data_IF_075712148419
#
_entry.id   IF_075712148419
#
_cell.length_a   1.000
_cell.length_b   1.000
_cell.length_c   1.000
_cell.angle_alpha   90.00
_cell.angle_beta   90.00
_cell.angle_gamma   90.00
#
_symmetry.space_group_name_H-M   'P 1'
#
loop_
_entity.id
_entity.type
_entity.pdbx_description
1 polymer ?
#
# COMPACT_ATOMS: atom_id res chain seq x y z
N UNK A 1 49.43 2.56 46.92
CA UNK A 1 48.27 3.04 46.42
C UNK A 1 48.37 2.92 45.05
N UNK A 2 47.52 1.95 44.87
CA UNK A 2 46.95 0.95 43.46
C UNK A 2 45.92 1.73 42.77
N UNK A 3 45.79 2.31 41.86
CA UNK A 3 44.60 2.84 40.86
C UNK A 3 44.04 1.52 40.31
N UNK A 4 43.17 1.47 40.17
CA UNK A 4 41.77 0.03 39.49
C UNK A 4 41.84 1.29 37.86
N UNK A 5 42.28 0.65 37.08
CA UNK A 5 42.05 1.07 35.38
C UNK A 5 40.49 0.76 35.26
N UNK A 6 39.56 1.79 35.13
CA UNK A 6 38.52 1.33 34.37
C UNK A 6 38.68 1.11 33.23
N UNK A 7 38.01 0.21 32.60
CA UNK A 7 37.92 0.02 30.63
C UNK A 7 37.18 0.90 29.75
N UNK A 8 37.85 1.12 28.90
CA UNK A 8 37.01 2.34 28.17
C UNK A 8 36.72 1.51 27.15
N UNK A 9 35.51 2.10 27.41
CA UNK A 9 33.59 1.22 26.24
C UNK A 9 34.59 1.65 25.04
N UNK A 10 34.77 0.93 23.60
CA UNK A 10 35.12 1.63 22.59
C UNK A 10 33.90 1.95 21.73
N UNK A 11 34.20 3.02 20.91
CA UNK A 11 32.81 3.28 20.08
C UNK A 11 32.28 2.20 19.36
N UNK A 12 30.79 1.78 19.67
CA UNK A 12 30.18 0.56 18.43
C UNK A 12 30.44 1.33 17.46
N UNK A 13 30.32 0.55 15.81
CA UNK A 13 30.60 1.09 14.93
C UNK A 13 29.31 0.52 14.10
N UNK A 14 28.83 1.33 13.52
CA UNK A 14 27.21 1.39 12.50
C UNK A 14 28.06 0.42 11.32
N UNK A 15 27.35 -0.73 10.65
CA UNK A 15 27.95 -1.39 9.66
C UNK A 15 26.86 -0.48 9.04
N UNK A 16 27.10 -0.66 7.88
CA UNK A 16 26.31 -0.25 6.74
C UNK A 16 25.16 -1.54 6.37
N UNK A 17 23.78 -1.41 5.95
CA UNK A 17 23.39 -2.79 5.50
C UNK A 17 23.48 -3.10 4.15
N UNK A 18 23.48 -4.54 3.66
CA UNK A 18 24.05 -4.65 2.39
C UNK A 18 22.60 -4.73 1.39
N UNK A 19 22.40 -4.19 -0.05
CA UNK A 19 21.44 -4.41 -0.85
C UNK A 19 20.90 -5.36 -1.02
N UNK A 20 21.64 -6.71 -1.06
CA UNK A 20 20.98 -7.80 -0.62
C UNK A 20 20.44 -8.44 0.40
N UNK A 21 20.17 -7.75 1.73
CA UNK A 21 20.26 -7.63 2.58
C UNK A 21 18.25 -7.30 2.74
N UNK A 22 18.42 -6.09 2.09
CA UNK A 22 16.46 -5.32 1.72
C UNK A 22 16.40 -6.27 0.15
N UNK A 23 16.87 -7.24 -0.06
CA UNK A 23 15.90 -7.55 -1.29
C UNK A 23 14.99 -8.41 -1.02
N UNK A 24 14.88 -9.29 0.18
CA UNK A 24 13.54 -10.03 0.18
C UNK A 24 12.35 -9.19 0.85
N UNK A 25 12.68 -8.31 1.82
CA UNK A 25 11.47 -6.80 1.70
C UNK A 25 10.96 -6.15 0.80
N UNK A 26 12.22 -5.76 -0.23
CA UNK A 26 11.96 -4.84 -1.48
C UNK A 26 11.01 -6.18 -1.85
N UNK A 27 11.03 -7.28 -2.94
CA UNK A 27 10.37 -8.18 -3.11
C UNK A 27 8.89 -8.49 -2.60
N UNK A 28 9.22 -7.93 -1.50
CA UNK A 28 7.51 -8.65 -0.24
C UNK A 28 6.58 -7.25 -0.47
N UNK A 29 7.57 -5.93 -0.32
CA UNK A 29 6.49 -5.00 -0.99
C UNK A 29 6.18 -4.38 -1.80
N UNK A 30 6.63 -4.89 -3.16
CA UNK A 30 6.25 -4.75 -4.28
C UNK A 30 5.25 -5.92 -4.30
N UNK A 31 5.55 -7.12 -4.09
CA UNK A 31 4.03 -7.58 -4.26
C UNK A 31 3.00 -7.06 -3.46
N UNK A 32 3.32 -6.64 -2.44
CA UNK A 32 2.26 -5.60 -1.41
C UNK A 32 1.29 -4.67 -2.18
N UNK A 33 2.39 -4.08 -2.70
CA UNK A 33 1.77 -2.85 -3.73
C UNK A 33 0.84 -3.49 -4.45
N UNK A 34 1.83 -4.31 -5.72
CA UNK A 34 1.10 -5.03 -6.51
C UNK A 34 -0.55 -5.00 -6.51
N UNK A 35 -0.71 -5.81 -5.32
CA UNK A 35 -2.11 -6.48 -4.70
C UNK A 35 -3.08 -5.65 -4.21
N UNK A 36 -2.06 -4.43 -3.71
CA UNK A 36 -3.04 -3.13 -3.12
C UNK A 36 -3.30 -2.38 -4.36
N UNK A 37 -2.83 -2.02 -5.57
CA UNK A 37 -3.21 -1.37 -6.82
C UNK A 37 -4.33 -1.73 -7.46
N UNK A 38 -4.06 -3.66 -7.35
CA UNK A 38 -5.31 -4.64 -7.92
C UNK A 38 -6.50 -4.33 -7.41
N UNK A 39 -6.27 -4.23 -6.01
CA UNK A 39 -7.82 -3.96 -5.32
C UNK A 39 -8.59 -2.82 -5.83
N UNK A 40 -7.46 -1.87 -5.73
CA UNK A 40 -8.52 -0.27 -5.93
C UNK A 40 -8.28 0.03 -7.27
N UNK A 41 -7.64 -0.63 -8.46
CA UNK A 41 -7.92 -1.05 -9.58
C UNK A 41 -8.95 -1.66 -10.05
N UNK A 42 -9.49 -2.99 -9.30
CA UNK A 42 -10.74 -3.63 -9.45
C UNK A 42 -11.82 -2.70 -8.78
N UNK A 43 -11.68 -2.25 -7.98
CA UNK A 43 -12.48 -0.96 -7.45
C UNK A 43 -13.09 -0.05 -8.21
N UNK A 44 -12.00 0.94 -8.79
CA UNK A 44 -12.38 1.54 -10.28
C UNK A 44 -12.46 0.98 -11.36
N UNK A 45 -12.85 -0.14 -11.54
CA UNK A 45 -13.39 -0.59 -12.46
C UNK A 45 -12.47 -1.42 -13.62
N UNK A 46 -11.31 -0.84 -13.24
CA UNK A 46 -10.10 -1.28 -13.96
C UNK A 46 -9.82 -3.04 -15.20
N UNK A 47 -10.56 -3.42 -14.22
CA UNK A 47 -10.80 -4.52 -14.60
C UNK A 47 -11.97 -5.29 -14.91
N UNK A 48 -12.74 -3.92 -15.46
CA UNK A 48 -14.25 -4.24 -15.44
C UNK A 48 -14.41 -4.78 -16.78
N UNK A 49 -15.38 -5.85 -17.17
CA UNK A 49 -15.37 -6.05 -18.66
C UNK A 49 -16.47 -5.65 -19.23
N UNK A 50 -17.95 -4.73 -18.64
CA UNK A 50 -18.87 -4.21 -19.04
C UNK A 50 -18.71 -2.70 -18.35
N UNK A 51 -19.12 -2.23 -18.95
CA UNK A 51 -19.42 -0.75 -18.66
C UNK A 51 -20.10 -0.28 -17.51
N UNK A 52 -20.27 -0.08 -16.24
CA UNK A 52 -20.70 0.22 -15.16
C UNK A 52 -21.69 1.58 -15.79
N UNK A 53 -21.74 2.04 -16.66
CA UNK A 53 -23.23 3.31 -17.11
C UNK A 53 -23.78 3.18 -17.43
N UNK A 54 -24.23 1.98 -18.44
CA UNK A 54 -25.43 1.37 -18.14
C UNK A 54 -26.84 1.12 -16.70
N UNK A 55 -25.75 0.88 -15.99
CA UNK A 55 -25.95 -0.47 -14.85
C UNK A 55 -26.25 1.56 -14.10
N UNK A 56 -25.88 2.43 -14.12
CA UNK A 56 -25.48 3.83 -13.61
C UNK A 56 -27.07 4.53 -14.21
N UNK A 57 -26.94 4.80 -15.10
CA UNK A 57 -28.26 5.22 -16.10
C UNK A 57 -29.93 4.97 -15.88
N UNK A 58 -30.09 3.03 -15.82
CA UNK A 58 -30.83 2.21 -15.24
C UNK A 58 -31.27 2.67 -13.88
N UNK A 59 -30.19 2.99 -13.07
CA UNK A 59 -30.78 2.95 -11.08
C UNK A 59 -31.19 4.66 -11.04
N UNK A 60 -29.94 5.70 -11.93
CA UNK A 60 -30.65 7.42 -12.16
C UNK A 60 -32.02 7.49 -12.30
N UNK A 61 -32.67 6.89 -13.58
CA UNK A 61 -33.25 6.39 -14.27
C UNK A 61 -34.40 6.00 -13.17
N UNK A 62 -34.19 4.94 -12.34
CA UNK A 62 -35.16 4.65 -11.72
C UNK A 62 -35.79 5.26 -10.47
N UNK A 63 -34.24 5.85 -9.79
CA UNK A 63 -34.45 6.97 -8.35
C UNK A 63 -35.34 8.03 -8.86
N UNK A 64 -35.34 8.59 -10.22
CA UNK A 64 -36.17 9.72 -10.93
C UNK A 64 -37.60 9.60 -11.17
N UNK A 65 -37.69 7.96 -11.47
CA UNK A 65 -39.20 7.65 -11.60
C UNK A 65 -40.19 6.66 -9.72
N UNK A 66 -39.17 6.86 -8.95
CA UNK A 66 -39.90 7.10 -7.67
C UNK A 66 -39.34 8.45 -7.48
N UNK A 67 -39.05 9.11 -7.83
CA UNK A 67 -39.74 10.85 -6.82
C UNK A 67 -38.28 11.78 -6.69
N UNK A 68 -37.09 10.88 -6.59
CA UNK A 68 -35.94 11.12 -5.41
C UNK A 68 -35.31 11.91 -6.49
N UNK A 69 -34.97 12.99 -5.87
CA UNK A 69 -33.59 14.44 -6.35
C UNK A 69 -32.46 13.64 -7.11
N UNK A 70 -31.90 13.64 -7.65
CA UNK A 70 -30.54 14.09 -8.38
C UNK A 70 -29.59 14.99 -8.49
N UNK A 71 -29.22 15.54 -7.03
CA UNK A 71 -28.42 16.48 -6.99
C UNK A 71 -28.00 16.94 -5.53
#
# INVERSE_FOLDING_TARGET
>A
MAHSAVPASAPVAVAPISLSALAPWAAFAAVVTLFLLYLVGVEQGAAAIFQGETVHEWMHDGRHLLGFPCH
#
